data_IF_530624485794
#
_entry.id   IF_530624485794
#
_cell.length_a   1.000
_cell.length_b   1.000
_cell.length_c   1.000
_cell.angle_alpha   90.00
_cell.angle_beta   90.00
_cell.angle_gamma   90.00
#
_symmetry.space_group_name_H-M   'P 1'
#
loop_
_entity.id
_entity.type
_entity.pdbx_description
1 polymer ?
#
# COMPACT_ATOMS: atom_id res chain seq x y z
N UNK A 1 -6.02 -17.06 -9.65
CA UNK A 1 -5.65 -16.89 -8.15
C UNK A 1 -6.41 -15.41 -6.97
N UNK A 2 -6.33 -15.55 -6.00
CA UNK A 2 -7.79 -15.19 -5.16
C UNK A 2 -7.42 -13.31 -5.56
N UNK A 3 -6.28 -12.82 -5.60
CA UNK A 3 -6.17 -11.87 -5.74
C UNK A 3 -6.25 -11.21 -7.26
N UNK A 4 -6.14 -11.74 -8.04
CA UNK A 4 -6.56 -11.70 -9.55
C UNK A 4 -8.10 -11.43 -9.84
N UNK A 5 -9.12 -12.53 -9.62
CA UNK A 5 -10.20 -13.16 -9.35
C UNK A 5 -11.29 -11.59 -8.49
N UNK A 6 -10.20 -11.08 -7.79
CA UNK A 6 -11.13 -9.92 -6.97
C UNK A 6 -10.59 -8.41 -7.98
N UNK A 7 -9.13 -8.07 -8.27
CA UNK A 7 -9.04 -7.19 -8.70
C UNK A 7 -10.66 -6.97 -9.86
N UNK A 8 -10.40 -8.37 -10.98
CA UNK A 8 -11.32 -8.78 -11.96
C UNK A 8 -12.32 -7.92 -11.48
N UNK A 9 -13.34 -9.18 -10.55
CA UNK A 9 -14.42 -8.61 -9.92
C UNK A 9 -14.75 -7.26 -9.23
N UNK A 10 -13.85 -6.48 -9.04
CA UNK A 10 -13.68 -4.64 -9.60
C UNK A 10 -13.82 -3.93 -10.20
N UNK A 11 -13.61 -4.84 -11.77
CA UNK A 11 -13.63 -3.95 -12.97
C UNK A 11 -12.38 -3.39 -13.24
N UNK A 12 -10.95 -3.58 -12.41
CA UNK A 12 -10.18 -3.12 -12.64
C UNK A 12 -9.33 -3.45 -13.51
N UNK A 13 -8.14 -2.98 -14.59
CA UNK A 13 -7.05 -3.79 -15.26
C UNK A 13 -6.57 -4.11 -14.39
N UNK A 14 -5.81 -4.95 -14.55
CA UNK A 14 -4.32 -5.79 -14.22
C UNK A 14 -2.94 -6.16 -15.34
N UNK A 15 -2.53 -5.32 -15.79
CA UNK A 15 -1.36 -5.80 -16.80
C UNK A 15 -0.63 -6.40 -15.94
N UNK A 16 0.14 -7.42 -16.82
CA UNK A 16 0.99 -8.97 -16.33
C UNK A 16 2.48 -8.15 -15.77
N UNK A 17 2.96 -6.59 -16.48
CA UNK A 17 3.81 -6.30 -15.90
C UNK A 17 3.59 -5.68 -14.21
N UNK A 18 2.74 -5.12 -14.48
CA UNK A 18 2.59 -5.04 -12.71
C UNK A 18 1.77 -5.97 -11.93
N UNK A 19 2.91 -7.43 -11.94
CA UNK A 19 2.54 -8.55 -11.29
C UNK A 19 3.59 -8.50 -10.65
N UNK A 20 3.94 -8.28 -9.04
CA UNK A 20 5.28 -8.33 -8.25
C UNK A 20 4.86 -9.55 -7.37
N UNK A 21 6.20 -10.83 -7.57
CA UNK A 21 6.16 -11.86 -6.68
C UNK A 21 7.46 -11.98 -6.80
N UNK A 22 7.75 -12.15 -5.07
CA UNK A 22 8.88 -12.68 -4.41
C UNK A 22 9.32 -14.02 -4.03
N UNK A 23 9.02 -15.16 -5.39
CA UNK A 23 9.05 -16.82 -4.65
C UNK A 23 10.50 -16.69 -4.22
N UNK A 24 10.24 -17.35 -3.36
CA UNK A 24 11.52 -17.91 -2.41
C UNK A 24 12.38 -17.23 -1.69
N UNK A 25 11.33 -15.45 -1.46
CA UNK A 25 12.51 -14.74 -0.18
C UNK A 25 11.56 -14.65 1.06
N UNK A 26 12.61 -14.26 2.08
CA UNK A 26 11.62 -14.33 3.15
C UNK A 26 11.14 -12.76 3.79
N UNK A 27 10.15 -12.29 3.73
CA UNK A 27 9.21 -11.05 4.34
C UNK A 27 10.60 -10.18 5.61
N UNK A 28 11.49 -10.81 5.73
CA UNK A 28 12.44 -10.09 6.80
C UNK A 28 13.87 -9.78 5.82
N UNK A 29 13.92 -9.44 4.78
CA UNK A 29 14.20 -8.99 3.84
C UNK A 29 14.15 -8.08 3.28
N UNK A 30 14.13 -7.02 3.24
CA UNK A 30 13.45 -5.27 2.43
C UNK A 30 14.13 -5.83 1.09
N UNK A 31 15.32 -6.16 0.73
CA UNK A 31 16.09 -6.29 -0.70
C UNK A 31 15.65 -7.70 -1.23
N UNK A 32 14.46 -7.20 -2.23
CA UNK A 32 13.78 -8.46 -3.00
C UNK A 32 13.55 -7.82 -4.44
N UNK A 33 13.57 -8.19 -5.42
CA UNK A 33 13.73 -7.96 -6.88
C UNK A 33 12.08 -7.78 -7.00
N UNK A 34 10.92 -7.99 -6.88
CA UNK A 34 9.52 -7.81 -6.63
C UNK A 34 9.41 -6.44 -5.50
N UNK A 35 9.90 -6.66 -4.81
CA UNK A 35 9.57 -5.36 -3.84
C UNK A 35 10.43 -4.27 -4.60
N UNK A 36 11.47 -4.19 -4.58
CA UNK A 36 11.99 -3.11 -5.85
C UNK A 36 11.66 -2.91 -6.81
N UNK A 37 10.89 -3.45 -7.60
CA UNK A 37 10.08 -3.33 -9.20
C UNK A 37 8.90 -2.95 -8.56
N UNK A 38 8.28 -3.12 -7.08
CA UNK A 38 7.04 -2.33 -7.18
C UNK A 38 7.10 -0.67 -6.68
N UNK A 39 7.91 -0.87 -5.82
CA UNK A 39 8.35 0.76 -5.57
C UNK A 39 8.77 1.74 -6.60
N UNK A 40 9.55 0.72 -7.61
CA UNK A 40 10.16 1.57 -8.68
C UNK A 40 8.42 2.11 -9.70
N UNK A 41 7.91 1.16 -9.72
CA UNK A 41 6.35 1.00 -10.09
C UNK A 41 5.77 2.42 -9.63
N UNK A 42 5.60 2.67 -8.42
CA UNK A 42 4.78 3.15 -7.50
C UNK A 42 5.63 5.22 -7.84
N UNK A 43 6.93 4.98 -7.66
CA UNK A 43 7.30 6.19 -7.68
C UNK A 43 7.32 6.73 -8.94
N UNK A 44 7.08 5.81 -10.37
CA UNK A 44 6.65 6.30 -11.42
C UNK A 44 4.77 6.89 -11.44
N UNK A 45 4.63 6.34 -10.52
CA UNK A 45 3.17 6.54 -10.47
C UNK A 45 2.18 5.60 -11.56
N UNK A 46 2.71 4.72 -12.07
CA UNK A 46 2.05 3.84 -13.31
C UNK A 46 0.52 3.19 -12.33
N UNK A 47 0.86 3.00 -11.13
CA UNK A 47 -0.40 2.30 -10.53
C UNK A 47 -1.22 3.16 -9.35
N UNK A 48 -2.49 3.06 -9.97
CA UNK A 48 -3.08 4.19 -8.61
C UNK A 48 -3.56 2.75 -7.49
N UNK A 49 -3.37 1.52 -7.36
CA UNK A 49 -4.04 0.70 -6.93
C UNK A 49 -3.06 -0.04 -6.28
N UNK A 50 -2.56 -0.42 -5.02
CA UNK A 50 -1.87 -1.98 -4.69
C UNK A 50 -2.49 -2.72 -4.20
N UNK A 51 -2.79 -4.19 -4.78
CA UNK A 51 -3.54 -5.07 -3.87
C UNK A 51 -2.97 -6.28 -3.74
N UNK A 52 -2.94 -6.71 -2.21
CA UNK A 52 -2.29 -7.87 -1.70
C UNK A 52 -3.00 -8.54 -0.57
N UNK A 53 -2.91 -9.92 -0.12
CA UNK A 53 -3.25 -10.24 0.99
C UNK A 53 -3.40 -9.69 1.87
N UNK A 54 -1.95 -9.76 3.02
CA UNK A 54 -2.49 -8.95 4.03
C UNK A 54 -0.79 -7.95 4.39
N UNK A 55 -0.56 -7.15 5.61
CA UNK A 55 0.30 -6.14 5.63
C UNK A 55 1.48 -6.68 5.42
N UNK A 56 2.22 -8.18 5.82
CA UNK A 56 2.87 -9.23 6.18
C UNK A 56 3.69 -9.51 4.58
N UNK A 57 2.79 -9.55 3.88
CA UNK A 57 3.14 -9.31 2.44
C UNK A 57 4.34 -8.31 1.83
N UNK A 58 3.91 -7.05 2.61
CA UNK A 58 4.52 -6.51 1.65
C UNK A 58 6.06 -6.20 2.55
N UNK A 59 6.06 -6.54 4.15
CA UNK A 59 7.66 -7.36 4.79
C UNK A 59 6.81 -7.14 6.50
N UNK A 60 7.52 -7.61 6.85
CA UNK A 60 7.23 -8.24 8.35
C UNK A 60 7.84 -7.38 9.61
N UNK A 61 8.81 -6.32 8.83
CA UNK A 61 9.39 -5.45 9.34
C UNK A 61 8.48 -4.08 9.41
N UNK A 62 8.05 -3.39 10.68
CA UNK A 62 7.24 -2.47 10.73
C UNK A 62 7.78 -1.19 9.78
N UNK A 63 8.94 -1.12 10.15
CA UNK A 63 9.71 0.21 9.26
C UNK A 63 9.52 -0.17 7.99
N UNK A 64 9.83 -1.33 7.04
CA UNK A 64 10.20 -1.26 5.80
C UNK A 64 8.75 -1.30 5.45
N UNK A 65 7.80 -1.99 5.96
CA UNK A 65 6.10 -1.37 5.49
C UNK A 65 5.80 -0.35 5.39
N UNK A 66 5.83 0.15 6.58
CA UNK A 66 5.74 1.84 6.95
C UNK A 66 6.15 2.62 5.45
N UNK A 67 7.85 2.18 5.24
CA UNK A 67 7.88 3.19 3.69
C UNK A 67 7.36 2.64 2.53
N UNK A 68 6.96 1.37 2.48
CA UNK A 68 6.05 1.12 1.20
C UNK A 68 4.37 1.71 0.91
N UNK A 69 3.98 1.56 2.43
CA UNK A 69 2.67 2.53 2.67
C UNK A 69 2.84 4.12 2.32
N UNK A 70 3.42 4.54 3.06
CA UNK A 70 3.97 5.81 2.81
C UNK A 70 4.32 6.16 1.62
N UNK A 71 5.10 5.23 0.52
CA UNK A 71 5.78 5.74 -0.48
C UNK A 71 3.88 5.47 -1.70
N UNK A 72 3.49 4.46 -1.28
CA UNK A 72 2.65 4.56 -2.09
C UNK A 72 1.25 5.52 -1.59
N UNK A 73 1.13 5.83 -0.45
CA UNK A 73 0.08 7.45 -0.48
C UNK A 73 0.63 8.41 -0.67
N UNK A 74 1.94 8.51 -1.15
CA UNK A 74 2.56 9.96 -1.32
C UNK A 74 2.12 10.33 -2.81
N UNK A 75 1.91 8.88 -3.45
CA UNK A 75 2.15 8.76 -5.09
C UNK A 75 0.34 8.76 -5.60
N UNK A 76 -0.40 9.03 -4.49
CA UNK A 76 -1.75 8.73 -4.87
C UNK A 76 -1.86 7.83 -5.11
N UNK A 77 -1.42 6.50 -4.56
CA UNK A 77 -1.64 4.86 -5.12
C UNK A 77 -2.02 4.48 -3.66
N UNK A 78 -3.08 3.79 -3.34
CA UNK A 78 -4.25 3.13 -2.46
C UNK A 78 -3.97 1.75 -2.46
N UNK A 79 -3.84 1.09 -1.09
CA UNK A 79 -3.38 -0.44 -0.60
C UNK A 79 -4.60 -0.92 -0.78
N UNK A 80 -5.10 -1.73 -0.95
CA UNK A 80 -5.73 -2.88 -0.65
C UNK A 80 -5.42 -4.14 -0.28
N UNK A 81 -5.77 -4.39 1.36
CA UNK A 81 -5.79 -6.06 1.60
C UNK A 81 -6.64 -6.72 1.87
N UNK A 82 -6.70 -7.85 1.27
CA UNK A 82 -7.71 -8.86 1.14
C UNK A 82 -8.32 -9.52 2.64
N UNK A 83 -7.20 -9.85 3.34
CA UNK A 83 -7.53 -10.64 4.45
C UNK A 83 -8.27 -9.50 5.52
N UNK A 84 -8.50 -8.32 5.76
CA UNK A 84 -9.40 -7.31 6.34
C UNK A 84 -10.36 -7.15 5.69
N UNK A 85 -11.11 -7.48 4.52
CA UNK A 85 -12.38 -7.73 4.70
C UNK A 85 -13.65 -8.48 5.74
N UNK A 86 -14.52 -7.70 6.28
CA UNK A 86 -15.32 -8.03 6.59
C UNK A 86 -16.39 -9.04 5.54
N UNK A 87 -16.52 -10.35 5.68
CA UNK A 87 -17.19 -11.52 4.90
C UNK A 87 -18.76 -10.72 4.88
N UNK A 88 -18.62 -9.77 4.00
CA UNK A 88 -20.45 -9.50 3.33
C UNK A 88 -20.21 -8.87 2.08
N UNK A 89 -21.16 -9.47 0.61
CA UNK A 89 -21.51 -8.65 -0.11
C UNK A 89 -22.18 -7.59 -0.24
N UNK A 90 -22.15 -6.75 0.52
CA UNK A 90 -23.55 -5.25 0.34
C UNK A 90 -22.77 -4.16 0.86
N UNK A 91 -21.77 -3.53 -0.65
CA UNK A 91 -21.77 -1.98 -0.53
C UNK A 91 -22.01 -1.75 -1.92
N UNK A 92 -23.25 -1.45 -2.40
CA UNK A 92 -23.80 -0.40 -3.76
C UNK A 92 -23.75 0.82 -2.67
N UNK A 93 -23.27 1.61 -2.74
CA UNK A 93 -23.39 3.12 -2.44
C UNK A 93 -22.17 4.26 -2.88
N UNK A 94 -22.22 4.95 -3.60
CA UNK A 94 -21.02 5.89 -3.90
C UNK A 94 -21.33 6.90 -2.24
N UNK A 95 -19.95 6.89 -1.51
CA UNK A 95 -19.18 7.82 -0.53
C UNK A 95 -18.78 8.99 -1.46
N UNK A 96 -19.16 9.87 -1.68
CA UNK A 96 -18.50 11.01 -1.82
C UNK A 96 -17.32 11.49 -0.43
N UNK A 97 -16.14 11.89 -0.89
CA UNK A 97 -15.49 12.87 0.27
C UNK A 97 -14.44 11.67 1.28
N UNK A 98 -13.12 11.79 0.55
CA UNK A 98 -12.18 11.02 1.07
C UNK A 98 -12.06 12.72 1.65
N UNK A 99 -12.26 13.28 3.71
CA UNK A 99 -11.48 14.38 3.94
C UNK A 99 -10.37 13.29 4.59
N UNK A 100 -9.09 13.79 4.12
CA UNK A 100 -8.36 13.75 4.98
C UNK A 100 -7.93 14.59 5.62
N UNK A 101 -8.12 14.15 7.24
CA UNK A 101 -7.75 15.01 8.46
C UNK A 101 -6.34 14.85 8.61
N UNK A 102 -5.21 15.73 7.65
CA UNK A 102 -4.25 15.97 8.63
C UNK A 102 -3.75 16.01 9.51
N UNK A 103 -3.19 15.06 10.13
CA UNK A 103 -3.04 15.58 11.25
C UNK A 103 -2.06 16.83 11.36
N UNK A 104 -1.95 17.79 12.47
CA UNK A 104 -1.54 18.84 12.68
C UNK A 104 0.01 18.72 12.76
N UNK A 105 1.13 18.94 12.01
CA UNK A 105 2.61 18.88 11.47
C UNK A 105 3.00 18.70 13.10
N UNK A 106 3.95 17.85 13.34
CA UNK A 106 4.26 17.44 14.91
C UNK A 106 5.44 18.48 14.54
N UNK A 107 4.92 19.47 15.75
CA UNK A 107 5.56 20.78 15.95
C UNK A 107 6.27 19.76 17.02
N UNK A 108 7.68 19.99 16.53
CA UNK A 108 8.90 19.95 17.85
C UNK A 108 8.63 20.96 18.35
N UNK A 109 8.52 20.94 19.53
CA UNK A 109 9.09 22.10 20.80
C UNK A 109 10.15 22.31 20.55
N UNK A 110 10.67 23.08 19.83
CA UNK A 110 12.11 24.04 20.29
C UNK A 110 12.04 24.21 21.50
N UNK A 111 13.46 23.36 22.33
CA UNK A 111 13.73 23.20 23.48
C UNK A 111 15.27 24.33 23.14
N UNK A 112 15.30 25.14 23.84
CA UNK A 112 16.46 26.26 23.89
C UNK A 112 15.91 27.35 24.65
N UNK A 113 15.73 27.63 25.25
CA UNK A 113 16.43 27.59 26.76
C UNK A 113 17.95 28.53 26.65
N UNK A 114 18.00 29.85 27.19
CA UNK A 114 19.20 30.26 27.91
C UNK A 114 20.10 31.09 26.89
N UNK A 115 19.95 32.33 26.90
CA UNK A 115 20.90 33.63 26.71
C UNK A 115 19.80 34.93 26.72
#
# INVERSE_FOLDING_TARGET
GRLRAYIAGQGWTLANEHVFQDAGYSGLVFERPGLEALLETLLLGEVVRLVTEHPDTLSRTLTDRWYVENTAARMGCRIVYLDEQPSSPLVTAAATGLRTVVPPSLAQPGRAELG
#
